data_IF_177198720701
#
_entry.id   IF_177198720701
#
_cell.length_a   1.000
_cell.length_b   1.000
_cell.length_c   1.000
_cell.angle_alpha   90.00
_cell.angle_beta   90.00
_cell.angle_gamma   90.00
#
_symmetry.space_group_name_H-M   'P 1'
#
loop_
_entity.id
_entity.type
_entity.pdbx_description
1 polymer ?
#
# COMPACT_ATOMS: atom_id res chain seq x y z
N UNK A 1 -12.54 3.37 29.12
CA UNK A 1 -13.10 2.44 28.46
C UNK A 1 -12.20 2.62 27.25
N UNK A 2 -12.10 1.57 26.33
CA UNK A 2 -11.21 1.44 25.09
C UNK A 2 -12.69 1.75 23.72
N UNK A 3 -12.61 2.96 23.27
CA UNK A 3 -13.84 3.42 22.15
C UNK A 3 -13.54 2.05 21.66
N UNK A 4 -14.19 1.34 21.40
CA UNK A 4 -14.67 0.16 19.95
C UNK A 4 -15.00 1.24 19.14
N UNK A 5 -14.21 1.40 18.00
CA UNK A 5 -14.49 1.55 16.94
C UNK A 5 -15.19 0.31 16.05
N UNK A 6 -16.41 0.46 15.95
CA UNK A 6 -17.29 -1.04 15.53
C UNK A 6 -16.37 -1.53 14.63
N UNK A 7 -16.54 -2.51 14.74
CA UNK A 7 -15.51 -3.56 14.54
C UNK A 7 -16.04 -3.98 12.60
N UNK A 8 -16.95 -3.49 12.07
CA UNK A 8 -17.75 -3.83 10.85
C UNK A 8 -17.34 -2.64 10.21
N UNK A 9 -16.84 -1.48 10.69
CA UNK A 9 -15.99 -0.20 9.95
C UNK A 9 -14.91 -0.29 9.69
N UNK A 10 -14.06 -0.91 10.84
CA UNK A 10 -12.34 -0.86 10.80
C UNK A 10 -12.15 -1.64 9.91
N UNK A 11 -10.32 -1.22 9.76
CA UNK A 11 -9.55 -1.46 9.54
C UNK A 11 -8.52 -2.27 9.60
N UNK A 12 -8.18 -3.55 9.83
CA UNK A 12 -7.25 -4.19 10.65
C UNK A 12 -5.83 -3.86 10.43
N UNK A 13 -5.28 -2.94 9.43
CA UNK A 13 -4.53 -2.54 8.93
C UNK A 13 -4.21 -1.07 9.48
N UNK A 14 -4.75 -0.18 9.90
CA UNK A 14 -4.68 1.34 10.81
C UNK A 14 -4.99 2.28 9.31
N UNK A 15 -4.80 1.83 8.28
CA UNK A 15 -4.81 2.49 7.05
C UNK A 15 -6.34 2.50 6.71
N UNK A 16 -6.73 3.57 6.02
CA UNK A 16 -8.08 3.71 5.37
C UNK A 16 -7.81 4.19 3.71
N UNK A 17 -8.70 4.01 3.08
CA UNK A 17 -8.51 4.50 1.42
C UNK A 17 -8.95 5.95 1.42
N UNK A 18 -7.88 6.58 0.99
CA UNK A 18 -8.49 7.77 0.22
C UNK A 18 -8.39 8.12 -1.56
N UNK A 19 -7.92 7.29 -2.27
CA UNK A 19 -7.51 7.08 -3.46
C UNK A 19 -9.34 6.72 -4.13
N UNK A 20 -9.68 7.29 -5.09
CA UNK A 20 -10.39 7.24 -5.74
C UNK A 20 -12.15 8.02 -4.58
N UNK A 21 -11.88 9.02 -3.64
CA UNK A 21 -12.68 9.52 -3.11
C UNK A 21 -12.92 11.08 -2.94
N UNK A 22 -13.44 11.43 -3.50
CA UNK A 22 -13.75 12.87 -3.66
C UNK A 22 -13.98 13.45 -1.93
N UNK A 23 -12.97 14.36 -1.98
CA UNK A 23 -13.13 14.88 -0.32
C UNK A 23 -13.54 15.89 -0.26
N UNK A 24 -14.29 16.73 -1.30
CA UNK A 24 -15.22 17.74 -1.43
C UNK A 24 -16.79 17.00 -0.94
N UNK A 25 -16.90 15.62 -1.35
CA UNK A 25 -18.01 15.42 -0.57
C UNK A 25 -18.10 14.87 0.73
N UNK A 26 -19.28 15.28 1.26
CA UNK A 26 -19.36 15.38 3.34
C UNK A 26 -19.23 13.50 3.69
N UNK A 27 -19.21 13.46 3.94
CA UNK A 27 -19.38 11.58 4.74
C UNK A 27 -20.63 11.33 4.95
N UNK A 28 -21.64 12.13 5.27
CA UNK A 28 -22.93 11.76 5.15
C UNK A 28 -23.47 11.68 3.64
N UNK A 29 -22.97 12.03 2.50
CA UNK A 29 -23.32 12.22 1.05
C UNK A 29 -22.58 11.20 0.26
N UNK A 30 -22.07 10.14 0.75
CA UNK A 30 -21.14 9.28 0.19
C UNK A 30 -21.79 8.42 -1.35
N UNK A 31 -23.27 8.56 -0.93
CA UNK A 31 -23.57 8.34 -2.54
C UNK A 31 -23.56 9.16 -3.73
N UNK A 32 -23.23 10.25 -3.32
CA UNK A 32 -22.97 11.21 -4.31
C UNK A 32 -21.24 11.03 -4.65
N UNK A 33 -20.62 10.42 -4.68
CA UNK A 33 -19.42 10.18 -5.22
C UNK A 33 -19.20 9.71 -6.49
N UNK A 34 -18.52 10.62 -7.37
CA UNK A 34 -18.44 10.90 -8.59
C UNK A 34 -17.02 10.67 -9.22
N UNK A 35 -15.62 10.61 -8.53
CA UNK A 35 -14.57 10.13 -8.47
C UNK A 35 -14.33 9.07 -9.86
N UNK A 36 -13.54 9.89 -11.06
CA UNK A 36 -13.84 8.91 -12.14
C UNK A 36 -12.82 7.49 -11.94
N UNK A 37 -13.23 6.34 -12.23
CA UNK A 37 -12.13 5.16 -11.95
C UNK A 37 -11.56 4.92 -12.98
N UNK A 38 -10.12 5.25 -13.54
CA UNK A 38 -9.31 5.13 -13.99
C UNK A 38 -8.67 3.65 -14.69
N UNK A 39 -9.17 3.40 -16.00
CA UNK A 39 -8.74 2.05 -16.37
C UNK A 39 -7.19 1.89 -16.53
N UNK A 40 -6.76 3.09 -17.15
CA UNK A 40 -4.98 2.92 -17.48
C UNK A 40 -4.61 4.45 -17.76
N UNK A 41 -3.81 4.69 -16.76
CA UNK A 41 -3.27 5.56 -16.45
C UNK A 41 -1.75 5.85 -16.92
N UNK A 42 -1.04 7.20 -17.52
CA UNK A 42 0.28 7.52 -17.51
C UNK A 42 1.51 6.74 -16.61
N UNK A 43 1.21 6.69 -15.21
CA UNK A 43 1.72 5.85 -14.21
C UNK A 43 1.88 4.60 -14.64
N UNK A 44 0.85 3.87 -15.27
CA UNK A 44 1.01 2.27 -15.09
C UNK A 44 1.64 2.23 -16.37
N UNK A 45 1.61 2.99 -17.65
CA UNK A 45 2.75 3.26 -18.84
C UNK A 45 3.49 2.57 -18.31
N UNK A 46 4.11 3.86 -17.66
CA UNK A 46 5.81 4.18 -17.12
C UNK A 46 6.39 2.88 -16.46
N UNK A 47 5.39 2.34 -15.47
CA UNK A 47 5.87 1.23 -14.56
C UNK A 47 6.28 0.24 -15.66
N UNK A 48 5.29 -0.27 -16.83
CA UNK A 48 5.27 -1.39 -18.05
C UNK A 48 6.35 -1.01 -18.57
N UNK A 49 6.88 0.07 -19.12
CA UNK A 49 8.11 0.64 -19.70
C UNK A 49 9.52 0.20 -18.95
N UNK A 50 9.40 0.52 -17.86
CA UNK A 50 10.32 0.25 -16.80
C UNK A 50 10.61 -1.20 -16.44
N UNK A 51 9.69 -2.18 -16.44
CA UNK A 51 9.31 -3.77 -16.43
C UNK A 51 10.10 -4.02 -17.67
N UNK A 52 9.79 -3.68 -19.03
CA UNK A 52 10.19 -4.06 -20.17
C UNK A 52 11.87 -3.78 -20.20
N UNK A 53 12.64 -2.67 -19.95
CA UNK A 53 13.91 -2.44 -19.98
C UNK A 53 14.50 -2.94 -18.54
N UNK A 54 13.91 -3.64 -17.58
CA UNK A 54 14.62 -3.84 -16.29
C UNK A 54 14.98 -5.65 -17.09
N UNK A 55 14.03 -6.35 -18.08
CA UNK A 55 13.89 -7.54 -18.44
C UNK A 55 14.81 -7.45 -19.48
N UNK A 56 15.16 -6.42 -20.30
CA UNK A 56 16.06 -6.29 -21.34
C UNK A 56 17.81 -5.58 -20.96
N UNK A 57 17.52 -5.57 -19.69
CA UNK A 57 19.03 -5.45 -18.52
C UNK A 57 19.35 -3.75 -18.98
N UNK A 58 18.68 -3.22 -19.49
CA UNK A 58 18.27 -1.60 -19.90
C UNK A 58 17.97 -0.97 -18.41
N UNK A 59 18.67 -1.60 -17.54
CA UNK A 59 18.65 -0.46 -16.30
C UNK A 59 18.62 1.09 -15.74
N UNK A 60 19.21 1.73 -16.53
CA UNK A 60 19.53 3.10 -16.38
C UNK A 60 18.11 4.00 -16.82
N UNK A 61 17.98 3.25 -18.20
CA UNK A 61 16.65 3.67 -18.85
C UNK A 61 14.92 3.28 -18.11
N UNK A 62 15.33 1.77 -17.08
CA UNK A 62 14.27 1.80 -16.74
C UNK A 62 14.29 2.79 -15.54
N UNK A 63 15.34 3.49 -14.73
CA UNK A 63 15.02 3.88 -13.35
C UNK A 63 14.58 5.81 -13.88
N UNK A 64 14.83 6.17 -15.07
CA UNK A 64 14.12 7.31 -16.09
C UNK A 64 12.82 6.82 -15.70
N UNK A 65 11.89 6.04 -15.93
CA UNK A 65 10.67 5.80 -15.68
C UNK A 65 9.84 5.50 -14.28
N UNK A 66 10.80 4.78 -13.67
CA UNK A 66 10.17 5.26 -12.14
C UNK A 66 10.50 6.30 -11.55
N UNK A 67 11.75 6.92 -11.65
CA UNK A 67 11.58 8.13 -11.38
C UNK A 67 10.67 9.40 -11.83
N UNK A 68 9.76 9.15 -12.73
CA UNK A 68 9.05 10.63 -13.46
C UNK A 68 8.04 9.44 -12.34
N UNK A 69 7.41 8.92 -12.38
CA UNK A 69 6.90 8.40 -10.90
C UNK A 69 6.73 9.33 -9.34
N UNK A 70 7.67 8.65 -9.22
CA UNK A 70 8.48 8.93 -7.44
C UNK A 70 8.84 10.36 -7.33
N UNK A 71 9.30 11.37 -8.60
CA UNK A 71 9.21 12.52 -8.67
C UNK A 71 8.01 13.54 -8.62
N UNK A 72 7.12 13.11 -8.91
CA UNK A 72 5.80 13.63 -9.24
C UNK A 72 5.20 13.72 -7.41
N UNK A 73 5.74 13.11 -6.45
CA UNK A 73 5.49 12.99 -5.45
C UNK A 73 6.72 13.18 -4.40
N UNK A 74 7.06 13.75 -5.03
CA UNK A 74 8.84 14.43 -3.94
C UNK A 74 9.63 13.29 -3.02
N UNK A 75 9.40 11.90 -3.67
CA UNK A 75 10.05 10.68 -3.31
C UNK A 75 11.77 11.06 -3.64
N UNK A 76 12.50 10.52 -2.83
CA UNK A 76 13.96 10.12 -3.19
C UNK A 76 14.18 8.88 -4.67
N UNK A 77 15.62 9.61 -5.52
CA UNK A 77 15.07 8.61 -6.64
C UNK A 77 15.55 7.01 -6.16
N UNK A 78 15.41 6.14 -7.51
CA UNK A 78 15.19 4.81 -7.47
C UNK A 78 16.73 4.32 -7.14
N UNK A 79 17.73 4.92 -7.54
CA UNK A 79 19.14 4.50 -6.85
C UNK A 79 19.49 5.09 -5.42
N UNK A 80 19.01 6.07 -4.92
CA UNK A 80 19.14 6.37 -3.64
C UNK A 80 18.50 5.71 -2.87
N UNK A 81 16.91 5.26 -2.99
CA UNK A 81 16.50 4.30 -2.24
C UNK A 81 17.19 3.16 -2.21
N UNK A 82 18.18 2.52 -3.10
CA UNK A 82 18.38 1.02 -3.35
C UNK A 82 19.11 1.44 -1.93
N UNK A 83 20.40 2.01 -2.44
CA UNK A 83 21.30 1.99 -1.65
C UNK A 83 20.99 2.49 0.08
N UNK A 84 19.92 2.76 0.42
CA UNK A 84 19.44 3.50 1.53
C UNK A 84 18.75 1.68 1.90
N UNK A 85 18.27 1.01 1.62
CA UNK A 85 18.01 -0.26 1.55
C UNK A 85 18.75 -1.18 1.63
N UNK A 86 20.31 -1.05 1.61
CA UNK A 86 21.28 -1.96 1.07
C UNK A 86 21.17 -2.90 -0.29
N UNK A 87 20.52 -2.63 -1.07
CA UNK A 87 20.10 -3.40 -2.19
C UNK A 87 21.51 -2.80 -3.11
N UNK A 88 21.51 -3.61 -4.23
CA UNK A 88 22.62 -3.15 -5.19
C UNK A 88 21.97 -2.84 -6.58
N UNK A 89 22.14 -1.71 -7.52
CA UNK A 89 21.98 -1.46 -8.58
C UNK A 89 21.81 -2.71 -9.63
N UNK A 90 21.22 -3.95 -9.78
CA UNK A 90 21.32 -4.89 -10.65
C UNK A 90 19.98 -5.29 -10.88
N UNK A 91 19.66 -6.08 -12.23
CA UNK A 91 18.41 -6.13 -12.53
C UNK A 91 17.52 -6.78 -11.54
N UNK A 92 18.02 -8.15 -10.64
CA UNK A 92 17.35 -8.78 -9.47
C UNK A 92 16.73 -7.91 -8.24
N UNK A 93 17.51 -7.12 -7.86
CA UNK A 93 16.91 -6.29 -6.83
C UNK A 93 15.92 -4.80 -7.54
N UNK A 94 16.25 -3.98 -8.66
CA UNK A 94 15.70 -3.95 -9.28
C UNK A 94 14.27 -3.77 -10.02
N UNK A 95 14.02 -5.34 -10.88
CA UNK A 95 12.70 -5.74 -10.30
C UNK A 95 11.84 -5.84 -9.17
N UNK A 96 12.55 -6.59 -8.39
CA UNK A 96 11.91 -6.49 -7.02
C UNK A 96 11.12 -5.10 -6.72
N UNK A 97 12.12 -3.78 -6.91
CA UNK A 97 11.85 -2.54 -6.05
C UNK A 97 10.77 -2.34 -7.17
N UNK A 98 10.75 -2.41 -8.49
CA UNK A 98 10.01 -2.15 -9.49
C UNK A 98 8.07 -3.02 -9.01
N UNK A 99 8.39 -4.06 -8.64
CA UNK A 99 7.03 -4.67 -8.30
C UNK A 99 6.54 -3.80 -7.36
N UNK A 100 7.98 -3.22 -6.03
CA UNK A 100 6.91 -3.18 -5.01
C UNK A 100 6.87 -1.57 -5.94
N UNK A 101 7.05 -0.45 -6.03
CA UNK A 101 6.57 0.36 -7.30
C UNK A 101 5.33 0.23 -7.72
N UNK A 102 4.60 -0.66 -8.38
CA UNK A 102 3.43 -0.76 -8.98
C UNK A 102 3.04 -1.36 -8.09
N UNK A 103 2.80 -1.77 -7.05
CA UNK A 103 1.83 -2.58 -5.79
C UNK A 103 1.55 -1.42 -5.22
N UNK A 104 2.59 -0.52 -4.69
CA UNK A 104 2.30 1.19 -3.81
C UNK A 104 1.52 1.88 -4.91
N UNK A 105 1.93 2.15 -6.41
CA UNK A 105 1.39 3.33 -6.86
C UNK A 105 -0.11 2.53 -7.92
N UNK A 106 -0.13 1.46 -8.41
CA UNK A 106 -1.46 0.55 -8.36
C UNK A 106 -2.69 0.84 -7.78
N UNK A 107 -2.33 0.59 -6.03
CA UNK A 107 -3.22 -0.18 -5.03
C UNK A 107 -4.91 0.76 -5.41
N UNK A 108 -5.24 -0.21 -5.57
CA UNK A 108 -6.74 -0.22 -5.52
C UNK A 108 -7.42 0.08 -7.16
N UNK A 109 -6.25 -0.21 -8.41
CA UNK A 109 -6.80 0.15 -9.47
C UNK A 109 -6.39 -1.44 -9.88
N UNK A 110 -6.87 -2.81 -9.44
CA UNK A 110 -7.08 -4.16 -10.01
C UNK A 110 -5.45 -5.10 -10.36
N UNK A 111 -4.36 -4.01 -10.65
CA UNK A 111 -3.04 -4.90 -11.64
C UNK A 111 -3.17 -5.84 -11.01
N UNK A 112 -2.76 -5.54 -9.18
CA UNK A 112 -2.29 -6.15 -8.55
C UNK A 112 -2.49 -8.11 -8.74
N UNK A 113 -4.39 -8.05 -9.13
CA UNK A 113 -4.48 -9.62 -9.51
C UNK A 113 -3.51 -10.21 -10.81
N UNK A 114 -3.69 -9.59 -11.38
CA UNK A 114 -2.67 -9.91 -12.75
C UNK A 114 -1.82 -9.69 -12.87
N UNK A 115 -0.55 -8.91 -11.98
CA UNK A 115 0.96 -8.86 -11.56
C UNK A 115 1.00 -10.11 -11.14
N UNK A 116 0.71 -10.25 -9.90
CA UNK A 116 0.96 -12.07 -8.87
C UNK A 116 1.13 -12.92 -10.03
N UNK A 117 0.00 -13.46 -11.03
CA UNK A 117 -0.10 -14.04 -11.93
C UNK A 117 0.57 -14.14 -13.40
N UNK A 118 1.19 -13.31 -13.61
CA UNK A 118 2.16 -12.90 -15.05
C UNK A 118 3.52 -13.48 -13.84
N UNK A 119 3.79 -12.86 -12.76
CA UNK A 119 4.98 -12.81 -12.58
C UNK A 119 5.12 -14.60 -11.63
N UNK A 120 4.34 -14.92 -11.64
CA UNK A 120 4.17 -16.41 -11.15
C UNK A 120 4.56 -17.00 -9.65
N UNK A 121 4.26 -15.37 -9.07
CA UNK A 121 4.93 -15.32 -7.72
C UNK A 121 3.20 -15.33 -6.85
N UNK A 122 1.95 -15.64 -6.92
CA UNK A 122 0.76 -16.15 -6.47
C UNK A 122 1.01 -16.99 -5.38
N UNK A 123 1.31 -18.50 -5.63
CA UNK A 123 1.43 -19.07 -4.23
C UNK A 123 2.82 -18.46 -3.20
N UNK A 124 3.55 -17.93 -3.58
CA UNK A 124 4.08 -17.17 -2.53
C UNK A 124 3.74 -16.22 -1.32
N UNK A 125 2.71 -15.36 -2.69
CA UNK A 125 2.13 -14.02 -1.80
C UNK A 125 0.95 -14.52 -1.17
N UNK A 126 0.49 -15.44 -1.41
CA UNK A 126 -0.94 -16.15 -1.00
C UNK A 126 -0.94 -17.05 -0.37
N UNK A 127 0.54 -17.23 0.32
CA UNK A 127 0.66 -18.06 1.51
C UNK A 127 1.16 -17.39 2.64
N UNK A 128 1.29 -16.25 2.36
CA UNK A 128 1.40 -15.34 3.49
C UNK A 128 0.58 -14.82 4.54
N UNK A 129 1.34 -15.17 6.26
CA UNK A 129 0.21 -14.92 6.38
C UNK A 129 -0.01 -13.32 6.58
N UNK A 130 -1.13 -12.82 7.13
CA UNK A 130 -1.53 -11.43 6.91
C UNK A 130 -1.28 -10.67 8.54
N UNK A 131 -0.78 -9.84 8.03
CA UNK A 131 -0.79 -8.73 9.60
C UNK A 131 -1.15 -7.79 9.43
N UNK A 132 -2.22 -7.56 10.68
CA UNK A 132 -2.69 -5.89 11.57
C UNK A 132 -2.10 -5.46 11.76
N UNK A 133 -2.37 -4.07 12.54
CA UNK A 133 -1.97 -3.37 13.43
C UNK A 133 -3.16 -3.24 14.18
N UNK A 134 -2.81 -3.66 16.01
CA UNK A 134 -3.77 -3.19 17.09
C UNK A 134 -3.39 -1.98 17.82
N UNK A 135 -4.17 -0.88 17.46
CA UNK A 135 -3.28 0.62 17.89
C UNK A 135 -4.40 0.94 19.33
N UNK A 136 -3.60 0.96 20.28
CA UNK A 136 -4.42 1.37 21.66
C UNK A 136 -3.79 2.98 22.07
N UNK A 137 -5.20 3.66 21.98
CA UNK A 137 -4.85 4.88 22.86
C UNK A 137 -5.03 4.81 24.56
N UNK A 138 -4.19 5.57 25.22
CA UNK A 138 -4.09 5.66 26.48
C UNK A 138 -4.49 7.22 26.75
N UNK A 139 -5.58 7.32 27.27
CA UNK A 139 -5.99 9.02 28.21
C UNK A 139 -4.77 9.46 29.27
N UNK A 140 -4.09 10.47 28.19
CA UNK A 140 -2.93 11.30 29.09
C UNK A 140 -3.47 11.81 30.57
N UNK A 141 -2.45 11.86 31.63
CA UNK A 141 -3.30 12.35 32.89
C UNK A 141 -3.37 14.11 32.84
N UNK A 142 -4.73 14.07 33.49
CA UNK A 142 -5.49 15.33 33.47
C UNK A 142 -6.14 15.50 31.94
N UNK A 143 -6.07 14.91 31.31
CA UNK A 143 -6.97 14.95 29.86
C UNK A 143 -8.47 14.40 29.78
N UNK A 144 -9.29 14.86 28.85
CA UNK A 144 -10.57 14.42 29.10
C UNK A 144 -10.96 13.57 27.49
N UNK A 145 -11.37 12.71 27.37
CA UNK A 145 -11.51 12.26 25.80
C UNK A 145 -12.35 12.79 25.65
N UNK A 146 -11.77 13.06 24.25
CA UNK A 146 -12.58 13.90 22.82
C UNK A 146 -13.83 12.88 22.34
N UNK A 147 -15.06 13.27 22.10
CA UNK A 147 -16.09 12.45 21.49
C UNK A 147 -16.45 13.38 20.14
N UNK A 148 -16.64 12.91 18.78
CA UNK A 148 -16.52 11.77 18.54
C UNK A 148 -14.95 11.48 18.44
N UNK A 149 -14.53 9.95 18.51
CA UNK A 149 -13.01 9.31 19.12
C UNK A 149 -12.05 9.76 17.74
N UNK A 150 -11.54 11.07 17.76
CA UNK A 150 -10.41 11.54 16.92
C UNK A 150 -9.09 11.07 17.20
N UNK A 151 -8.22 10.87 16.47
CA UNK A 151 -6.67 10.63 16.65
C UNK A 151 -6.39 12.55 17.08
N UNK A 152 -6.06 11.99 18.63
CA UNK A 152 -5.52 13.42 19.26
C UNK A 152 -4.15 13.07 20.28
N UNK A 153 -2.54 13.45 19.48
CA UNK A 153 -1.96 13.12 20.51
C UNK A 153 -1.44 13.62 21.44
N UNK A 154 -2.23 14.96 21.33
CA UNK A 154 -2.32 15.99 23.12
C UNK A 154 -3.09 15.34 24.27
N UNK A 155 -4.13 14.54 23.11
CA UNK A 155 -4.85 13.82 24.48
C UNK A 155 -4.33 12.31 24.71
N UNK A 156 -3.79 11.74 24.00
CA UNK A 156 -3.88 10.24 23.86
C UNK A 156 -2.38 10.12 23.73
N UNK A 157 -1.37 9.02 24.46
CA UNK A 157 -0.61 8.28 24.38
C UNK A 157 -1.11 6.68 23.19
N UNK A 158 -0.13 6.86 22.14
CA UNK A 158 -0.84 5.87 21.52
C UNK A 158 0.52 4.60 20.99
N UNK A 159 -0.28 3.32 21.40
CA UNK A 159 0.46 2.13 21.33
C UNK A 159 0.12 1.27 20.21
N UNK A 160 1.18 0.93 19.61
CA UNK A 160 0.90 -0.29 18.16
C UNK A 160 1.52 -1.41 18.62
N UNK A 161 0.78 -2.43 17.99
CA UNK A 161 1.22 -3.67 18.36
C UNK A 161 0.95 -4.26 16.67
N UNK A 162 1.76 -5.13 16.33
CA UNK A 162 1.60 -6.00 14.95
C UNK A 162 0.87 -6.81 15.53
N UNK A 163 -0.40 -7.55 14.72
CA UNK A 163 -0.88 -8.44 15.00
C UNK A 163 -1.20 -9.67 13.86
N UNK A 164 -0.75 -10.61 14.08
CA UNK A 164 -0.70 -11.84 12.82
C UNK A 164 -2.25 -12.51 13.19
N UNK A 165 -2.79 -12.17 12.02
CA UNK A 165 -4.36 -12.98 11.42
C UNK A 165 -3.92 -13.81 10.59
N UNK A 166 -4.60 -14.79 11.54
CA UNK A 166 -4.55 -16.46 11.51
C UNK A 166 -6.17 -16.81 10.52
N UNK A 167 -6.35 -15.60 9.86
CA UNK A 167 -7.68 -15.68 9.27
C UNK A 167 -7.11 -16.93 7.81
N UNK A 168 -5.87 -17.08 7.02
CA UNK A 168 -5.56 -17.79 6.00
C UNK A 168 -5.58 -19.17 5.94
N UNK A 169 -5.30 -20.12 6.71
CA UNK A 169 -5.28 -21.46 7.09
C UNK A 169 -6.41 -22.20 5.59
N UNK A 170 -7.32 -21.46 4.99
CA UNK A 170 -8.36 -22.29 4.57
C UNK A 170 -7.80 -22.14 3.13
N UNK A 171 -6.97 -21.55 2.62
CA UNK A 171 -6.94 -21.24 1.07
C UNK A 171 -5.49 -21.59 0.66
N UNK A 172 -4.70 -22.82 0.68
CA UNK A 172 -3.52 -22.88 -0.07
C UNK A 172 -3.34 -22.62 -1.25
N UNK A 173 -3.01 -21.75 -1.74
CA UNK A 173 -2.58 -21.78 -3.28
C UNK A 173 -1.90 -22.98 -3.47
N UNK A 174 -2.14 -23.95 -4.58
CA UNK A 174 -1.54 -25.45 -4.71
C UNK A 174 -0.64 -24.75 -6.58
N UNK A 175 -0.10 -25.49 -6.64
CA UNK A 175 0.70 -24.85 -8.32
C UNK A 175 -0.15 -26.08 -9.27
N UNK A 176 -2.13 -25.35 -9.14
CA UNK A 176 -2.18 -26.10 -10.18
C UNK A 176 -3.07 -25.09 -11.04
N UNK A 177 -1.92 -24.23 -11.39
CA UNK A 177 -2.97 -23.40 -12.51
C UNK A 177 -2.44 -23.94 -13.69
#
# INVERSE_FOLDING_TARGET
SMGQIENWNGTYTGYLEKKLIDGSVAANEHNFQTCPMPYIRLAEMYLIAAEACIELNKLDEAVIYIDAIRGRIGRPDTKATLAVRGQTFNQSDLREFLRHERRVELTYEHSRYYDIRRWMIAPEIGNKKLTGVSIVGRLKPGKTASLPYVHDEEVYNYTWTVLNLNYIEKRKWDNKM
#
